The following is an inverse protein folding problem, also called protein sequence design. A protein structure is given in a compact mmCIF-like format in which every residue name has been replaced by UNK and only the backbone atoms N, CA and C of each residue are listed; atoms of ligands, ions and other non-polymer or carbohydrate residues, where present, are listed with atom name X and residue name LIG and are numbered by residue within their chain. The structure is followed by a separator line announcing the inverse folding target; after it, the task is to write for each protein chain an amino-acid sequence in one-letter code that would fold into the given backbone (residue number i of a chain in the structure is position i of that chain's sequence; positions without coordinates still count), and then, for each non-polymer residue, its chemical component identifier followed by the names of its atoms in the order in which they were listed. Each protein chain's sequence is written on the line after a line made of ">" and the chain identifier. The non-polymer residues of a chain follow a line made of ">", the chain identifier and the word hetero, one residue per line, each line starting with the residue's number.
data_IF_101873099596
#
_entry.id   IF_101873099596
#
_cell.length_a   1.000
_cell.length_b   1.000
_cell.length_c   1.000
_cell.angle_alpha   90.00
_cell.angle_beta   90.00
_cell.angle_gamma   90.00
#
_symmetry.space_group_name_H-M   'P 1'
#
loop_
_entity.id
_entity.type
_entity.pdbx_description
1 polymer ?
#
# COMPACT_ATOMS: atom_id res chain seq x y z
N UNK A 1 9.02 15.49 -12.57
CA UNK A 1 7.93 14.55 -13.90
C UNK A 1 7.27 14.59 -13.21
N UNK A 2 5.69 15.21 -13.86
CA UNK A 2 4.17 14.90 -13.47
C UNK A 2 3.72 13.57 -13.61
N UNK A 3 3.66 12.75 -12.42
CA UNK A 3 2.81 11.25 -11.52
C UNK A 3 1.39 12.01 -12.83
N UNK A 4 1.14 10.89 -13.29
CA UNK A 4 0.15 10.71 -14.26
C UNK A 4 -1.02 10.08 -13.24
N UNK A 5 -2.00 11.39 -12.79
CA UNK A 5 -3.28 11.08 -12.41
C UNK A 5 -4.37 9.52 -12.27
N UNK A 6 -4.53 9.76 -13.89
CA UNK A 6 -4.91 8.22 -14.66
C UNK A 6 -4.26 7.44 -14.09
N UNK A 7 -3.17 7.32 -14.12
CA UNK A 7 -2.41 5.91 -14.09
C UNK A 7 -2.04 5.84 -12.49
N UNK A 8 -2.20 6.87 -11.59
CA UNK A 8 -2.13 6.65 -10.30
C UNK A 8 -3.59 6.26 -9.95
N UNK A 9 -4.72 6.80 -10.38
CA UNK A 9 -5.89 6.25 -9.83
C UNK A 9 -6.00 4.92 -10.47
N UNK A 10 -5.95 4.58 -11.63
CA UNK A 10 -5.85 3.11 -11.89
C UNK A 10 -5.33 1.82 -11.27
N UNK A 11 -4.20 2.51 -10.51
CA UNK A 11 -3.10 2.07 -9.67
C UNK A 11 -3.59 1.55 -8.21
N UNK A 12 -4.43 2.67 -7.72
CA UNK A 12 -4.86 2.51 -6.63
C UNK A 12 -6.43 1.40 -6.43
N UNK A 13 -7.23 1.64 -7.45
CA UNK A 13 -7.95 0.89 -8.12
C UNK A 13 -7.86 -0.44 -7.71
N UNK A 14 -6.64 -1.18 -8.52
CA UNK A 14 -5.58 -2.75 -8.34
C UNK A 14 -4.91 -2.97 -7.21
N UNK A 15 -4.90 -1.86 -6.45
CA UNK A 15 -4.30 -2.36 -4.62
C UNK A 15 -5.39 -2.54 -4.14
N UNK A 16 -6.70 -1.46 -4.50
CA UNK A 16 -8.06 -2.04 -3.69
C UNK A 16 -8.16 -3.59 -3.66
N UNK A 17 -8.27 -3.69 -4.71
CA UNK A 17 -9.04 -5.49 -5.87
C UNK A 17 -7.88 -6.34 -5.31
N UNK A 18 -7.15 -5.89 -5.38
CA UNK A 18 -6.41 -6.60 -4.43
C UNK A 18 -5.96 -7.39 -3.27
N UNK A 19 -6.18 -6.44 -2.63
CA UNK A 19 -6.63 -6.28 -0.99
C UNK A 19 -7.82 -7.14 -0.48
N UNK A 20 -8.63 -6.97 -1.42
CA UNK A 20 -10.23 -7.28 -1.18
C UNK A 20 -10.00 -8.72 -1.92
N UNK A 21 -9.05 -8.73 -2.83
CA UNK A 21 -8.88 -10.77 -3.24
C UNK A 21 -8.32 -11.64 -2.68
N UNK A 22 -7.43 -10.83 -2.00
CA UNK A 22 -5.87 -11.90 -1.50
C UNK A 22 -6.17 -11.30 0.20
N UNK A 23 -6.07 -12.20 1.05
CA UNK A 23 -6.15 -11.96 2.63
C UNK A 23 -5.16 -12.48 3.70
N UNK A 24 -4.11 -12.60 2.94
CA UNK A 24 -2.72 -12.79 3.58
C UNK A 24 -1.80 -12.11 2.81
N UNK A 25 -1.07 -11.72 4.02
CA UNK A 25 0.25 -10.31 3.91
C UNK A 25 0.99 -11.39 2.42
N UNK A 26 1.51 -12.42 2.49
CA UNK A 26 2.52 -12.66 1.30
C UNK A 26 2.34 -12.66 0.15
N UNK A 27 0.37 -13.13 0.22
CA UNK A 27 0.06 -13.01 -1.35
C UNK A 27 -0.53 -11.61 -1.78
N UNK A 28 -0.72 -10.68 -1.02
CA UNK A 28 -0.82 -9.20 -1.01
C UNK A 28 0.17 -8.83 -1.50
N UNK A 29 1.50 -9.05 -0.94
CA UNK A 29 3.25 -8.46 -1.29
C UNK A 29 3.10 -8.84 -2.38
N UNK A 30 3.13 -10.20 -2.96
CA UNK A 30 3.76 -10.75 -4.05
C UNK A 30 2.65 -10.22 -5.77
N UNK A 31 1.66 -9.70 -5.33
CA UNK A 31 0.95 -8.96 -5.91
C UNK A 31 1.03 -7.53 -6.41
N UNK A 32 0.95 -7.11 -5.50
CA UNK A 32 1.82 -5.85 -4.84
C UNK A 32 3.38 -5.39 -5.43
N UNK A 33 4.12 -6.04 -5.45
CA UNK A 33 5.75 -6.36 -6.22
C UNK A 33 5.11 -6.54 -7.84
N UNK A 34 4.19 -7.37 -7.83
CA UNK A 34 3.99 -7.50 -9.69
C UNK A 34 3.68 -6.73 -10.17
N UNK A 35 3.01 -5.52 -9.19
CA UNK A 35 2.84 -3.93 -9.87
C UNK A 35 3.73 -2.82 -10.02
N UNK A 36 4.40 -3.31 -9.20
CA UNK A 36 5.91 -2.56 -9.64
C UNK A 36 6.00 -1.68 -7.65
N UNK A 37 5.16 -1.98 -7.29
CA UNK A 37 5.57 -1.81 -5.64
C UNK A 37 7.25 -2.32 -5.34
N UNK A 38 7.87 -1.62 -4.09
CA UNK A 38 8.66 -1.61 -3.89
C UNK A 38 8.65 -1.54 -2.40
N UNK A 39 9.36 -2.64 -1.47
CA UNK A 39 9.03 -3.26 0.20
C UNK A 39 10.16 -2.31 0.91
N UNK A 40 9.41 -1.00 1.70
CA UNK A 40 9.99 0.11 2.38
C UNK A 40 10.58 -0.40 3.48
N UNK A 41 9.52 -1.34 4.61
CA UNK A 41 9.65 -1.52 5.65
C UNK A 41 9.07 -2.35 6.03
N UNK A 42 9.14 -3.46 6.76
CA UNK A 42 8.40 -4.55 7.50
C UNK A 42 8.90 -4.77 8.27
N UNK A 43 7.71 -4.23 9.51
CA UNK A 43 7.75 -4.66 11.29
C UNK A 43 6.89 -4.83 12.09
N UNK A 44 7.36 -6.04 12.03
CA UNK A 44 6.24 -6.88 12.81
C UNK A 44 4.85 -7.10 12.15
N UNK A 45 3.85 -6.74 12.37
CA UNK A 45 2.52 -6.83 11.59
C UNK A 45 2.44 -5.95 10.98
N UNK A 46 3.21 -5.11 10.39
CA UNK A 46 3.10 -3.70 9.42
C UNK A 46 4.32 -4.31 8.47
N UNK A 47 3.64 -4.15 6.95
CA UNK A 47 4.11 -3.89 5.61
C UNK A 47 4.01 -2.52 5.11
N UNK A 48 5.40 -2.10 4.80
CA UNK A 48 5.17 -0.70 3.92
C UNK A 48 5.75 -0.82 2.57
N UNK A 49 4.70 -0.80 1.39
CA UNK A 49 5.30 -1.02 0.01
C UNK A 49 4.79 0.58 -0.04
N UNK A 50 5.70 0.59 -1.47
CA UNK A 50 5.57 2.33 -2.11
C UNK A 50 5.65 1.67 -3.78
N UNK A 51 4.97 2.93 -4.59
CA UNK A 51 5.27 2.49 -5.81
C UNK A 51 5.50 4.48 -6.50
N UNK A 52 7.20 4.31 -6.60
CA UNK A 52 7.58 5.34 -6.68
C UNK A 52 6.98 6.04 -8.32
N UNK A 53 6.63 5.00 -9.55
CA UNK A 53 6.68 5.68 -10.40
C UNK A 53 4.89 6.45 -10.31
N UNK A 54 4.18 5.39 -9.70
CA UNK A 54 2.54 6.27 -9.13
C UNK A 54 2.99 7.25 -8.08
N UNK A 55 3.70 7.30 -7.42
CA UNK A 55 3.78 8.27 -6.17
C UNK A 55 2.74 7.55 -5.35
N UNK A 56 2.47 6.51 -4.73
CA UNK A 56 1.66 5.82 -3.91
C UNK A 56 2.47 5.19 -2.86
N UNK A 57 1.69 5.11 -1.81
CA UNK A 57 2.21 4.35 -0.44
C UNK A 57 1.04 3.46 0.27
N UNK A 58 1.57 1.92 0.19
CA UNK A 58 0.62 1.16 0.78
C UNK A 58 1.48 0.91 1.84
N UNK A 59 0.47 0.33 3.16
CA UNK A 59 0.61 -0.22 4.49
C UNK A 59 -0.29 -1.10 4.42
N UNK A 60 0.00 -2.43 4.93
CA UNK A 60 -0.57 -3.90 4.93
C UNK A 60 -0.37 -4.32 6.34
N UNK A 61 -1.41 -4.19 7.22
CA UNK A 61 -1.30 -4.74 8.61
C UNK A 61 -1.84 -6.38 8.94
N UNK A 62 -1.38 -6.74 9.33
CA UNK A 62 -1.12 -8.16 9.08
C UNK A 62 -1.31 -8.88 10.79
N UNK A 63 -2.08 -9.71 10.82
CA UNK A 63 -2.07 -10.63 12.65
C UNK A 63 -0.63 -11.55 12.39
N UNK A 64 -0.28 -12.23 13.77
CA UNK A 64 0.29 -13.14 13.77
C UNK A 64 0.55 -14.26 13.15
N UNK A 65 -0.59 -14.70 12.25
CA UNK A 65 -1.15 -15.71 11.58
C UNK A 65 -0.77 -15.29 10.01
N UNK A 66 -0.53 -14.32 9.94
CA UNK A 66 -0.26 -13.55 8.20
C UNK A 66 -1.47 -12.89 7.51
N UNK A 67 -2.43 -13.20 8.07
CA UNK A 67 -4.00 -12.49 7.45
C UNK A 67 -4.00 -11.34 7.92
N UNK A 68 -4.16 -10.56 6.84
CA UNK A 68 -4.14 -9.23 6.85
C UNK A 68 -6.00 -8.99 7.16
N UNK A 69 -5.34 -7.96 8.54
CA UNK A 69 -6.17 -7.03 8.98
C UNK A 69 -6.68 -5.81 8.49
N UNK A 70 -6.10 -5.42 8.34
CA UNK A 70 -6.11 -3.85 7.64
C UNK A 70 -5.03 -3.54 6.82
N UNK A 71 -5.73 -2.67 6.14
CA UNK A 71 -5.04 -1.70 4.99
C UNK A 71 -5.22 -0.18 4.78
N UNK A 72 -4.23 0.70 4.34
CA UNK A 72 -4.01 1.75 4.41
C UNK A 72 -3.36 1.84 2.71
N UNK A 73 -3.77 2.82 1.93
CA UNK A 73 -3.42 3.57 0.84
C UNK A 73 -3.75 4.76 0.71
N UNK A 74 -2.21 5.52 0.04
CA UNK A 74 -2.53 6.71 0.40
C UNK A 74 -1.39 7.14 -0.98
N UNK A 75 -1.85 7.81 -1.32
CA UNK A 75 -0.81 8.75 -2.08
C UNK A 75 -0.11 9.98 -1.44
N UNK A 76 1.36 10.26 -2.20
CA UNK A 76 2.58 11.03 -1.58
C UNK A 76 1.86 12.45 -1.11
N UNK A 77 0.95 13.36 -1.99
CA UNK A 77 -0.14 14.51 -1.88
C UNK A 77 -0.86 14.13 -0.97
N UNK A 78 -1.48 13.02 -0.38
CA UNK A 78 -2.21 12.98 0.74
C UNK A 78 -1.06 12.23 2.11
N UNK A 79 0.25 12.61 1.65
CA UNK A 79 0.84 12.39 3.16
C UNK A 79 2.02 13.46 3.32
N UNK A 80 1.71 14.65 2.94
CA UNK A 80 1.92 15.88 3.22
C UNK A 80 1.12 16.63 4.34
N UNK A 81 -0.26 16.41 4.27
CA UNK A 81 -0.92 16.61 5.42
C UNK A 81 -1.79 16.20 6.42
N UNK A 82 -1.15 15.18 7.03
CA UNK A 82 -1.50 14.54 8.48
C UNK A 82 -0.76 14.65 9.47
N UNK A 83 0.39 15.88 10.13
CA UNK A 83 0.91 15.05 11.68
C UNK A 83 0.13 14.22 12.34
N UNK A 84 0.77 13.07 12.88
CA UNK A 84 -0.49 12.24 12.96
C UNK A 84 -0.73 13.12 14.35
N UNK A 85 -2.38 13.46 15.02
CA UNK A 85 -3.32 14.13 15.52
C UNK A 85 -3.05 13.17 16.88
N UNK A 86 -2.66 12.99 17.98
CA UNK A 86 -2.08 12.18 18.79
C UNK A 86 -3.09 12.85 19.83
N UNK A 87 -4.55 12.58 19.95
CA UNK A 87 -5.11 12.85 20.73
C UNK A 87 -6.01 11.63 21.36
#
# INVERSE_FOLDING_TARGET
>A
MAVDREEQQNTIVKVREILSTYHTRVAVREELETLGFDIKAEHGDVTSLENANAEIFVQVFANERGDVIDSHVVTFDEIELKPRARE
#
